data_IF_788411741506
#
_entry.id   IF_788411741506
#
_cell.length_a   1.000
_cell.length_b   1.000
_cell.length_c   1.000
_cell.angle_alpha   90.00
_cell.angle_beta   90.00
_cell.angle_gamma   90.00
#
_symmetry.space_group_name_H-M   'P 1'
#
loop_
_entity.id
_entity.type
_entity.pdbx_description
1 polymer ?
#
# COMPACT_ATOMS: atom_id res chain seq x y z
N UNK A 1 -43.44 77.03 -40.33
CA UNK A 1 -44.46 76.66 -38.78
C UNK A 1 -44.57 75.10 -38.69
N UNK A 2 -44.17 75.03 -37.99
CA UNK A 2 -44.12 73.27 -37.21
C UNK A 2 -43.11 73.37 -36.15
N UNK A 3 -43.72 73.39 -34.89
CA UNK A 3 -42.46 73.52 -33.90
C UNK A 3 -42.38 72.22 -32.97
N UNK A 4 -41.17 71.62 -33.25
CA UNK A 4 -40.45 70.09 -33.09
C UNK A 4 -40.42 70.50 -31.50
N UNK A 5 -40.83 68.96 -31.07
CA UNK A 5 -40.90 68.92 -29.09
C UNK A 5 -40.05 67.80 -29.39
N UNK A 6 -38.55 68.44 -28.71
CA UNK A 6 -37.45 67.74 -28.41
C UNK A 6 -37.56 66.95 -27.24
N UNK A 7 -38.00 65.80 -26.50
CA UNK A 7 -38.43 65.10 -25.22
C UNK A 7 -37.07 64.60 -24.89
N UNK A 8 -35.90 65.68 -24.03
CA UNK A 8 -35.25 64.64 -23.54
C UNK A 8 -35.23 63.50 -22.50
N UNK A 9 -34.64 62.43 -22.82
CA UNK A 9 -34.56 61.32 -22.18
C UNK A 9 -33.51 61.19 -21.31
N UNK A 10 -33.82 61.36 -19.43
CA UNK A 10 -33.44 61.56 -18.46
C UNK A 10 -32.71 59.78 -18.46
N UNK A 11 -31.59 59.55 -18.38
CA UNK A 11 -31.34 58.40 -18.45
C UNK A 11 -30.87 58.34 -16.96
N UNK A 12 -31.92 57.60 -16.15
CA UNK A 12 -31.04 57.49 -14.66
C UNK A 12 -30.30 56.15 -14.33
N UNK A 13 -29.21 56.58 -14.50
CA UNK A 13 -27.97 55.57 -13.99
C UNK A 13 -27.96 54.58 -12.25
N UNK A 14 -28.93 54.03 -11.93
CA UNK A 14 -29.10 53.32 -10.91
C UNK A 14 -27.48 52.06 -10.63
N UNK A 15 -27.01 52.66 -10.07
CA UNK A 15 -25.82 52.07 -9.54
C UNK A 15 -26.42 51.01 -8.78
N UNK A 16 -26.73 49.85 -8.57
CA UNK A 16 -26.39 48.91 -8.01
C UNK A 16 -24.97 48.54 -7.04
N UNK A 17 -25.04 49.14 -6.24
CA UNK A 17 -23.54 48.44 -4.84
C UNK A 17 -23.90 46.96 -4.77
N UNK A 18 -23.19 46.23 -5.26
CA UNK A 18 -22.99 45.04 -5.14
C UNK A 18 -22.64 44.90 -3.82
N UNK A 19 -23.55 44.70 -2.66
CA UNK A 19 -23.03 44.05 -1.40
C UNK A 19 -22.02 42.78 -1.90
N UNK A 20 -21.04 42.90 -1.62
CA UNK A 20 -19.87 41.90 -1.34
C UNK A 20 -20.08 41.17 -0.26
N UNK A 21 -20.69 40.16 0.01
CA UNK A 21 -21.13 39.74 1.28
C UNK A 21 -19.87 38.61 1.59
N UNK A 22 -18.87 39.15 2.47
CA UNK A 22 -18.00 38.58 2.81
C UNK A 22 -18.43 37.40 3.93
N UNK A 23 -18.31 36.26 3.17
CA UNK A 23 -18.55 35.02 4.25
C UNK A 23 -17.37 34.95 4.56
N UNK A 24 -18.05 35.19 6.04
CA UNK A 24 -16.77 34.91 6.97
C UNK A 24 -16.17 33.29 6.93
N UNK A 25 -15.35 32.77 5.91
CA UNK A 25 -14.52 31.47 5.91
C UNK A 25 -13.96 31.02 7.57
N UNK A 26 -15.26 30.95 8.47
CA UNK A 26 -15.01 30.65 9.71
C UNK A 26 -14.35 29.11 9.50
N UNK A 27 -13.12 29.37 9.38
CA UNK A 27 -12.16 28.15 10.25
C UNK A 27 -12.57 27.49 11.26
N UNK A 28 -13.91 27.07 11.49
CA UNK A 28 -13.48 25.97 12.45
C UNK A 28 -13.13 24.97 12.21
N UNK A 29 -11.12 25.25 12.96
CA UNK A 29 -10.77 23.89 12.75
C UNK A 29 -10.84 23.13 13.95
N UNK A 30 -12.29 22.47 13.25
CA UNK A 30 -12.19 21.19 13.64
C UNK A 30 -11.89 20.55 14.01
N UNK A 31 -10.90 20.25 15.06
CA UNK A 31 -10.03 19.18 15.45
C UNK A 31 -10.58 17.71 15.00
N UNK A 32 -9.98 17.54 13.70
CA UNK A 32 -10.30 16.53 13.47
C UNK A 32 -9.17 15.46 14.11
N UNK A 33 -9.58 14.80 15.08
CA UNK A 33 -9.27 13.56 15.69
C UNK A 33 -9.14 12.61 14.60
N UNK A 34 -7.48 12.49 14.53
CA UNK A 34 -7.73 11.78 13.50
C UNK A 34 -8.38 10.01 13.66
N UNK A 35 -9.48 10.16 13.07
CA UNK A 35 -10.13 9.51 13.25
C UNK A 35 -10.05 7.54 12.95
N UNK A 36 -9.10 7.64 12.72
CA UNK A 36 -8.41 6.18 12.24
C UNK A 36 -6.67 5.83 12.52
N UNK A 37 -6.46 6.10 13.84
CA UNK A 37 -5.27 5.46 13.99
C UNK A 37 -4.67 4.00 13.76
N UNK A 38 -3.60 4.36 12.96
CA UNK A 38 -3.15 3.25 11.92
C UNK A 38 -2.77 2.05 13.02
N UNK A 39 -1.60 1.06 13.20
CA UNK A 39 -1.62 0.28 14.16
C UNK A 39 -1.14 0.48 15.03
N UNK A 40 -1.02 0.36 16.37
CA UNK A 40 -0.75 0.76 17.27
C UNK A 40 -0.90 -0.22 18.49
N UNK A 41 -0.72 -1.70 18.03
CA UNK A 41 -0.62 -2.95 18.41
C UNK A 41 0.75 -3.19 18.94
N UNK A 42 1.73 -3.08 18.32
CA UNK A 42 2.69 -3.62 17.66
C UNK A 42 3.75 -2.85 17.44
N UNK A 43 5.25 -2.95 17.45
CA UNK A 43 6.63 -2.02 16.93
C UNK A 43 7.13 -3.50 16.50
N UNK A 44 7.04 -4.34 17.19
CA UNK A 44 7.48 -5.49 16.88
C UNK A 44 8.04 -6.24 15.28
N UNK A 45 8.53 -6.06 14.54
CA UNK A 45 8.15 -7.09 12.95
C UNK A 45 8.10 -8.51 13.32
N UNK A 46 9.04 -8.97 14.48
CA UNK A 46 9.18 -10.21 14.87
C UNK A 46 8.06 -10.57 15.48
N UNK A 47 7.00 -9.99 16.17
CA UNK A 47 6.24 -10.81 17.00
C UNK A 47 5.01 -10.48 16.07
N UNK A 48 5.00 -9.51 15.30
CA UNK A 48 3.79 -9.54 14.02
C UNK A 48 3.89 -10.04 13.36
N UNK A 49 4.87 -11.03 12.88
CA UNK A 49 5.49 -11.85 11.82
C UNK A 49 4.80 -13.19 12.34
N UNK A 50 4.86 -13.16 13.50
CA UNK A 50 4.48 -14.97 14.76
C UNK A 50 2.61 -14.62 14.46
N UNK A 51 1.99 -13.42 15.17
CA UNK A 51 0.98 -13.30 14.97
C UNK A 51 0.38 -13.40 13.72
N UNK A 52 0.23 -12.72 12.50
CA UNK A 52 0.18 -13.42 11.57
C UNK A 52 -0.19 -14.49 10.79
N UNK A 53 1.28 -15.79 11.10
CA UNK A 53 1.28 -17.00 10.73
C UNK A 53 -0.02 -17.68 11.79
N UNK A 54 -0.25 -17.14 13.37
CA UNK A 54 -0.96 -17.56 14.23
C UNK A 54 -2.43 -17.60 14.25
N UNK A 55 -2.63 -16.57 14.15
CA UNK A 55 -3.82 -15.36 14.09
C UNK A 55 -4.40 -15.71 13.03
N UNK A 56 -3.63 -15.21 11.77
CA UNK A 56 -4.55 -14.78 10.56
C UNK A 56 -4.76 -15.80 9.57
N UNK A 57 -3.29 -16.17 9.30
CA UNK A 57 -2.97 -17.10 8.21
C UNK A 57 -3.15 -18.92 8.68
N UNK A 58 -3.68 -18.88 9.61
CA UNK A 58 -3.39 -20.36 9.97
C UNK A 58 -4.72 -21.51 9.39
N UNK A 59 -5.13 -20.99 8.75
CA UNK A 59 -5.77 -21.78 8.36
C UNK A 59 -5.86 -21.67 6.35
N UNK A 60 -5.39 -20.32 6.27
CA UNK A 60 -4.75 -20.33 4.96
C UNK A 60 -3.38 -19.61 4.80
N UNK A 61 -2.07 -20.76 4.44
CA UNK A 61 -1.47 -20.80 4.25
C UNK A 61 -1.12 -20.66 2.73
N UNK A 62 -1.27 -19.35 1.79
CA UNK A 62 -1.07 -18.97 0.85
C UNK A 62 -0.64 -17.75 0.31
N UNK A 63 0.63 -17.41 -0.86
CA UNK A 63 1.48 -16.44 -1.02
C UNK A 63 0.29 -15.33 -2.15
N UNK A 64 0.63 -14.03 -1.99
CA UNK A 64 -0.42 -13.38 -2.53
C UNK A 64 -0.01 -13.30 -3.90
N UNK A 65 1.20 -12.88 -4.60
CA UNK A 65 1.77 -12.96 -6.11
C UNK A 65 0.94 -14.44 -6.65
N UNK A 66 1.34 -15.24 -6.33
CA UNK A 66 1.76 -16.45 -6.97
C UNK A 66 0.80 -17.95 -6.32
N UNK A 67 -0.20 -17.51 -5.86
CA UNK A 67 -1.24 -18.09 -4.64
C UNK A 67 -0.18 -19.68 -4.39
N UNK A 68 1.17 -20.05 -4.05
CA UNK A 68 1.58 -20.58 -3.96
C UNK A 68 1.77 -21.16 -2.34
N UNK A 69 1.49 -22.40 -2.18
CA UNK A 69 1.11 -22.68 -0.33
C UNK A 69 2.40 -22.82 0.14
N UNK A 70 2.45 -22.52 1.57
CA UNK A 70 3.88 -22.81 2.50
C UNK A 70 2.91 -23.37 3.58
N UNK A 71 4.34 -23.68 4.25
CA UNK A 71 3.95 -24.72 5.77
C UNK A 71 4.01 -23.63 6.75
N UNK A 72 3.79 -24.25 8.24
CA UNK A 72 4.09 -23.74 9.36
C UNK A 72 5.40 -22.93 9.45
N UNK A 73 6.47 -23.65 9.33
CA UNK A 73 7.53 -23.56 9.04
C UNK A 73 8.34 -22.58 7.75
N UNK A 74 7.51 -21.80 7.09
CA UNK A 74 7.57 -20.72 5.84
C UNK A 74 8.14 -21.67 5.11
N UNK A 75 8.12 -23.02 4.43
CA UNK A 75 8.53 -23.66 3.35
C UNK A 75 7.70 -23.17 2.25
N UNK A 76 7.94 -23.01 1.08
CA UNK A 76 6.86 -22.95 0.18
C UNK A 76 7.33 -24.04 -0.59
N UNK A 77 5.79 -24.32 -1.22
CA UNK A 77 5.44 -25.52 -1.74
C UNK A 77 5.36 -24.92 -3.36
N UNK A 78 5.95 -24.84 -4.19
CA UNK A 78 6.52 -24.37 -5.46
C UNK A 78 5.02 -25.03 -6.39
N UNK A 79 4.17 -23.54 -6.75
CA UNK A 79 2.97 -23.79 -7.72
C UNK A 79 3.48 -24.36 -9.23
N UNK A 80 2.67 -25.51 -9.93
CA UNK A 80 2.99 -25.96 -11.12
C UNK A 80 3.44 -24.92 -12.10
N UNK A 81 4.29 -24.81 -12.77
CA UNK A 81 5.17 -24.26 -14.11
C UNK A 81 5.39 -23.26 -13.59
N UNK A 82 6.34 -22.77 -11.77
CA UNK A 82 6.78 -21.61 -11.26
C UNK A 82 8.02 -21.92 -11.62
N UNK A 83 8.86 -20.86 -12.37
CA UNK A 83 10.51 -20.49 -12.81
C UNK A 83 10.65 -18.98 -12.48
N UNK A 84 11.89 -19.13 -11.98
CA UNK A 84 12.92 -18.19 -11.37
C UNK A 84 13.63 -17.63 -13.07
N UNK A 85 13.48 -16.26 -13.21
CA UNK A 85 13.78 -15.56 -14.05
C UNK A 85 15.30 -15.98 -14.62
N UNK A 86 16.18 -15.99 -15.78
CA UNK A 86 17.25 -15.75 -15.60
C UNK A 86 17.93 -14.44 -15.58
N UNK A 87 18.46 -13.78 -14.27
CA UNK A 87 19.21 -12.79 -13.99
C UNK A 87 19.52 -11.88 -15.30
N UNK A 88 20.28 -13.03 -15.98
CA UNK A 88 21.12 -11.82 -17.50
C UNK A 88 19.98 -11.50 -18.52
N UNK A 89 18.67 -11.50 -18.55
CA UNK A 89 17.89 -11.20 -19.28
C UNK A 89 16.53 -10.92 -18.80
N UNK A 90 16.57 -10.17 -17.93
CA UNK A 90 15.86 -8.94 -17.11
C UNK A 90 15.91 -7.64 -17.30
N UNK A 91 14.94 -7.53 -17.60
CA UNK A 91 15.17 -5.26 -17.79
C UNK A 91 14.69 -4.53 -16.66
N UNK A 92 15.04 -4.84 -15.80
CA UNK A 92 14.74 -4.20 -14.19
C UNK A 92 16.08 -4.43 -13.54
N UNK A 93 15.98 -3.44 -12.77
CA UNK A 93 17.26 -3.71 -11.69
C UNK A 93 16.97 -4.81 -10.55
N UNK A 94 18.05 -5.10 -10.66
CA UNK A 94 18.36 -6.25 -9.49
C UNK A 94 19.43 -5.99 -8.55
N UNK A 95 19.29 -6.11 -7.04
CA UNK A 95 19.91 -5.89 -6.32
C UNK A 95 20.96 -6.81 -6.10
N UNK A 96 22.34 -6.44 -5.65
CA UNK A 96 23.49 -7.47 -5.56
C UNK A 96 22.81 -8.80 -5.29
N UNK A 97 22.71 -9.70 -5.90
CA UNK A 97 22.06 -11.53 -5.21
C UNK A 97 22.75 -12.24 -6.23
N UNK A 98 23.10 -13.64 -5.77
CA UNK A 98 23.51 -14.56 -6.66
C UNK A 98 21.94 -15.77 -7.10
N UNK A 99 22.64 -16.35 -8.14
CA UNK A 99 21.55 -17.11 -8.74
C UNK A 99 20.82 -18.03 -7.72
N UNK A 100 22.25 -18.53 -6.67
CA UNK A 100 22.00 -19.92 -5.67
C UNK A 100 20.99 -18.93 -4.52
N UNK A 101 21.45 -18.11 -4.50
CA UNK A 101 20.90 -16.87 -3.01
C UNK A 101 19.18 -16.53 -3.88
N UNK A 102 19.01 -16.77 -4.57
CA UNK A 102 17.35 -15.85 -5.63
C UNK A 102 17.00 -17.41 -5.70
N UNK A 103 17.51 -18.67 -5.98
CA UNK A 103 16.97 -19.94 -5.47
C UNK A 103 16.36 -20.30 -4.29
N UNK A 104 17.35 -20.09 -3.09
CA UNK A 104 17.42 -20.07 -1.78
C UNK A 104 15.53 -19.53 -1.43
N UNK A 105 16.07 -18.07 -1.65
CA UNK A 105 14.66 -17.18 -1.08
C UNK A 105 13.62 -17.83 -1.88
N UNK A 106 13.72 -19.01 -3.23
CA UNK A 106 12.23 -19.04 -3.84
C UNK A 106 11.58 -20.27 -3.27
N UNK A 107 12.52 -21.13 -2.11
CA UNK A 107 12.22 -22.26 -1.33
C UNK A 107 11.67 -21.27 0.32
N UNK A 108 11.37 -20.21 0.17
CA UNK A 108 10.93 -19.11 2.05
C UNK A 108 10.20 -18.56 1.41
N UNK A 109 8.97 -18.66 2.44
CA UNK A 109 7.67 -17.38 2.39
C UNK A 109 8.60 -16.32 3.24
N UNK A 110 8.42 -15.34 2.60
CA UNK A 110 8.83 -14.35 3.02
C UNK A 110 7.70 -13.00 3.22
N UNK A 111 7.90 -12.05 4.37
CA UNK A 111 6.11 -11.14 4.68
C UNK A 111 6.74 -10.11 3.44
N UNK A 112 5.94 -9.87 2.75
CA UNK A 112 6.00 -8.69 1.94
C UNK A 112 5.42 -7.35 2.24
N UNK A 113 5.64 -5.87 2.32
CA UNK A 113 5.36 -4.87 2.59
C UNK A 113 5.06 -4.47 1.02
N UNK A 114 3.58 -4.72 0.79
CA UNK A 114 2.83 -4.14 -0.86
C UNK A 114 3.01 -2.58 -0.65
N UNK A 115 2.78 -1.82 0.48
CA UNK A 115 3.31 -0.61 0.25
C UNK A 115 5.08 -0.38 0.56
N UNK A 116 5.98 -0.25 -0.25
CA UNK A 116 7.05 -0.67 0.05
C UNK A 116 7.62 -0.07 1.59
N UNK A 117 8.48 -0.42 2.61
CA UNK A 117 8.91 -0.30 3.70
C UNK A 117 9.96 1.40 3.10
N UNK A 118 10.58 1.45 2.00
CA UNK A 118 11.53 2.78 1.47
C UNK A 118 10.36 3.84 0.82
N UNK A 119 9.34 3.37 0.52
CA UNK A 119 7.73 4.51 0.23
C UNK A 119 7.43 5.49 1.05
N UNK A 120 7.05 4.85 2.06
CA UNK A 120 6.91 5.76 2.98
C UNK A 120 8.34 5.89 4.43
N UNK A 121 8.80 5.23 4.34
CA UNK A 121 10.49 5.23 5.27
C UNK A 121 11.38 6.07 4.59
N UNK A 122 11.27 6.96 3.45
CA UNK A 122 11.77 8.47 2.89
C UNK A 122 11.25 9.60 3.97
N UNK A 123 9.93 9.75 4.29
CA UNK A 123 9.57 10.88 4.84
C UNK A 123 9.86 10.71 6.47
N UNK A 124 10.78 9.94 6.72
CA UNK A 124 11.33 9.71 8.28
C UNK A 124 12.50 10.24 8.39
N UNK A 125 13.20 11.48 8.81
CA UNK A 125 14.26 11.81 9.40
C UNK A 125 15.64 10.80 9.76
N UNK A 126 14.93 10.05 9.99
CA UNK A 126 15.99 8.72 10.64
C UNK A 126 16.32 7.60 9.30
N UNK A 127 15.18 7.77 8.77
CA UNK A 127 15.66 6.92 7.68
C UNK A 127 16.38 7.30 6.15
N UNK A 128 16.06 9.33 6.18
CA UNK A 128 16.54 10.09 4.84
C UNK A 128 18.11 10.52 5.36
N UNK A 129 18.38 10.99 6.61
CA UNK A 129 19.53 12.04 7.43
C UNK A 129 20.08 11.03 8.44
N UNK A 130 19.73 10.28 8.71
CA UNK A 130 19.97 9.38 10.36
C UNK A 130 19.29 10.01 11.61
N UNK A 131 19.94 9.78 12.38
CA UNK A 131 19.67 10.29 14.05
C UNK A 131 21.51 9.91 14.82
N UNK A 132 21.80 10.50 15.62
CA UNK A 132 22.91 10.81 16.13
C UNK A 132 23.12 9.17 17.17
N UNK A 133 21.99 8.83 17.45
CA UNK A 133 21.94 7.50 17.85
C UNK A 133 22.19 5.86 17.17
N UNK A 134 22.19 6.41 15.81
CA UNK A 134 21.95 5.44 14.59
C UNK A 134 23.73 5.35 14.54
N UNK A 135 24.86 4.92 15.68
CA UNK A 135 26.06 4.32 15.32
C UNK A 135 26.18 3.04 15.78
N UNK A 136 27.00 2.59 14.33
CA UNK A 136 27.28 0.89 14.77
C UNK A 136 28.31 0.59 15.93
N UNK A 137 28.95 -0.20 16.62
CA UNK A 137 29.57 -0.80 17.33
C UNK A 137 30.97 -0.46 17.00
N UNK A 138 31.12 -0.13 15.57
CA UNK A 138 32.20 0.25 15.10
C UNK A 138 32.26 1.57 14.80
N UNK A 139 31.61 2.87 15.76
CA UNK A 139 31.26 4.42 15.65
C UNK A 139 31.26 4.74 14.15
N UNK A 140 30.82 3.75 13.11
CA UNK A 140 30.05 4.40 11.88
C UNK A 140 28.85 4.79 12.14
N UNK A 141 28.47 5.62 11.43
CA UNK A 141 26.81 6.39 11.82
C UNK A 141 26.32 5.53 10.05
N UNK A 142 25.04 5.42 10.56
CA UNK A 142 24.02 5.14 9.39
C UNK A 142 22.95 5.74 9.33
N UNK A 143 21.94 5.16 8.31
CA UNK A 143 20.44 5.77 8.07
C UNK A 143 19.83 4.48 7.71
N UNK A 144 18.81 5.06 6.91
CA UNK A 144 17.58 4.08 6.63
C UNK A 144 16.59 3.34 7.21
N UNK A 145 16.34 1.92 6.97
CA UNK A 145 15.58 0.84 8.04
C UNK A 145 15.89 0.82 8.96
N UNK A 146 17.35 0.27 9.55
CA UNK A 146 17.57 0.02 10.73
C UNK A 146 17.42 1.38 11.77
N UNK A 147 18.03 2.44 11.22
CA UNK A 147 17.90 3.68 11.85
C UNK A 147 16.73 4.28 12.35
N UNK A 148 15.16 4.12 11.24
CA UNK A 148 13.68 4.30 11.16
C UNK A 148 13.44 3.60 12.35
N UNK A 149 14.06 1.90 12.22
CA UNK A 149 13.39 1.07 13.48
C UNK A 149 13.82 1.24 14.94
N UNK A 150 15.00 1.71 14.81
CA UNK A 150 15.85 2.33 15.84
C UNK A 150 15.06 3.26 16.44
N UNK A 151 15.09 4.37 15.81
CA UNK A 151 14.86 5.37 16.79
C UNK A 151 13.23 6.53 16.34
N UNK A 152 12.54 5.59 15.12
CA UNK A 152 11.41 6.70 15.15
C UNK A 152 9.97 5.29 15.59
N UNK A 153 9.54 5.51 16.56
CA UNK A 153 8.08 4.79 16.89
C UNK A 153 7.04 4.77 15.80
N UNK A 154 6.60 5.93 15.42
CA UNK A 154 5.84 6.36 14.52
C UNK A 154 6.40 5.45 13.39
N UNK A 155 7.22 5.51 13.05
CA UNK A 155 8.04 4.47 11.89
C UNK A 155 7.99 2.39 11.71
N UNK A 156 8.21 2.30 13.62
CA UNK A 156 7.12 1.17 13.68
C UNK A 156 5.95 0.69 13.67
N UNK A 157 5.55 1.18 14.25
CA UNK A 157 4.13 1.46 14.30
C UNK A 157 3.47 1.02 12.41
N UNK A 158 4.00 2.06 11.75
CA UNK A 158 3.82 1.92 10.35
C UNK A 158 4.01 0.96 9.34
N UNK A 159 5.23 0.55 9.92
CA UNK A 159 6.06 -0.85 9.43
C UNK A 159 5.50 -1.86 9.92
N UNK A 160 4.68 -1.99 10.66
CA UNK A 160 4.60 -3.36 11.37
C UNK A 160 2.60 -3.32 11.02
N UNK A 161 2.65 -2.19 10.38
CA UNK A 161 1.23 -2.60 9.91
C UNK A 161 0.61 -3.91 9.12
N UNK A 162 -0.03 -4.92 10.10
CA UNK A 162 -0.83 -5.78 9.64
C UNK A 162 -1.27 -5.78 8.12
N UNK A 163 -2.15 -4.92 7.94
CA UNK A 163 -2.81 -4.60 6.57
C UNK A 163 -1.77 -4.47 5.24
N UNK A 164 -0.04 -4.05 5.66
CA UNK A 164 0.48 -3.97 4.98
C UNK A 164 1.27 -5.40 4.39
N UNK A 165 1.10 -6.16 5.32
CA UNK A 165 1.98 -7.23 5.45
C UNK A 165 1.23 -8.54 4.72
N UNK A 166 1.68 -8.86 3.82
CA UNK A 166 1.57 -10.63 3.09
C UNK A 166 2.37 -11.17 2.56
N UNK A 167 1.89 -12.84 3.18
CA UNK A 167 3.59 -13.41 2.94
C UNK A 167 3.24 -13.82 1.30
N UNK A 168 4.84 -13.97 0.55
CA UNK A 168 5.07 -14.01 -0.33
C UNK A 168 6.10 -15.13 -0.75
N UNK A 169 6.41 -15.77 -2.16
CA UNK A 169 8.00 -16.46 -1.70
C UNK A 169 8.47 -15.53 -2.29
N UNK A 170 10.14 -15.59 -1.63
CA UNK A 170 10.77 -14.92 -0.92
C UNK A 170 12.07 -14.37 -2.53
N UNK A 171 11.87 -15.17 -3.24
CA UNK A 171 12.42 -14.45 -4.92
C UNK A 171 11.37 -13.69 -4.92
N UNK A 172 10.42 -13.71 -5.11
CA UNK A 172 9.38 -12.53 -6.06
C UNK A 172 9.12 -11.21 -5.29
N UNK A 173 9.26 -11.73 -3.61
CA UNK A 173 9.21 -10.46 -2.88
C UNK A 173 10.68 -9.58 -3.20
N UNK A 174 11.98 -10.30 -3.48
CA UNK A 174 13.31 -9.90 -3.41
C UNK A 174 12.87 -8.90 -4.97
N UNK A 175 12.80 -9.77 -6.09
CA UNK A 175 12.91 -9.40 -7.10
C UNK A 175 11.82 -8.25 -7.50
N UNK A 176 10.29 -8.17 -6.81
CA UNK A 176 9.69 -7.07 -6.67
C UNK A 176 10.43 -5.84 -6.19
N UNK A 177 10.91 -5.89 -5.32
CA UNK A 177 11.66 -4.71 -4.48
C UNK A 177 10.81 -3.80 -3.75
N UNK A 178 10.82 -2.28 -4.90
CA UNK A 178 9.76 -1.10 -4.03
C UNK A 178 9.57 -0.69 -5.58
N UNK A 179 9.39 -1.77 -6.53
CA UNK A 179 8.90 -1.09 -7.59
C UNK A 179 7.16 -0.72 -7.55
N UNK A 180 7.00 0.19 -8.34
CA UNK A 180 5.43 0.59 -8.51
C UNK A 180 4.65 -0.13 -9.19
N UNK A 181 3.27 -0.27 -8.84
CA UNK A 181 2.32 -1.02 -9.75
C UNK A 181 2.12 -0.12 -10.58
N UNK A 182 1.64 -1.13 -12.16
CA UNK A 182 1.61 -0.91 -13.01
C UNK A 182 0.66 -1.67 -13.57
N UNK A 183 -0.08 -1.19 -14.80
CA UNK A 183 -1.02 -2.28 -15.52
C UNK A 183 0.16 -2.35 -17.47
N UNK A 184 0.89 -3.45 -17.23
CA UNK A 184 1.61 -3.89 -18.83
C UNK A 184 0.46 -3.91 -19.95
N UNK A 185 1.08 -3.69 -21.13
CA UNK A 185 0.58 -4.66 -22.17
C UNK A 185 0.31 -5.98 -22.30
N UNK A 186 -0.76 -6.47 -22.93
CA UNK A 186 -1.05 -7.78 -23.04
C UNK A 186 0.13 -8.69 -23.32
N UNK A 187 0.35 -8.15 -24.14
CA UNK A 187 2.16 -8.91 -24.59
C UNK A 187 3.25 -8.99 -23.57
N UNK A 188 3.31 -8.15 -22.45
CA UNK A 188 4.26 -8.40 -21.53
C UNK A 188 4.09 -10.20 -21.04
N UNK A 189 5.20 -10.38 -21.03
CA UNK A 189 5.41 -12.02 -20.11
C UNK A 189 5.16 -11.88 -18.53
N UNK A 190 4.88 -13.21 -18.17
CA UNK A 190 4.78 -13.20 -16.89
C UNK A 190 6.53 -13.64 -16.23
N UNK A 191 7.06 -12.94 -15.26
CA UNK A 191 8.26 -12.79 -14.71
C UNK A 191 9.07 -14.29 -14.14
N UNK A 192 7.98 -15.28 -13.77
CA UNK A 192 8.09 -16.69 -13.00
C UNK A 192 7.02 -17.82 -13.28
N UNK A 193 7.56 -17.48 -14.42
CA UNK A 193 7.05 -18.49 -15.43
C UNK A 193 5.13 -18.57 -15.41
N UNK A 194 4.55 -20.03 -15.02
CA UNK A 194 2.84 -19.61 -14.79
C UNK A 194 2.59 -18.48 -13.95
N UNK A 195 3.07 -18.10 -12.64
CA UNK A 195 3.27 -16.93 -12.03
C UNK A 195 2.37 -16.10 -12.84
N UNK A 196 1.40 -15.51 -13.03
CA UNK A 196 1.15 -14.36 -13.24
C UNK A 196 1.35 -12.93 -12.90
N UNK A 197 2.77 -12.81 -12.25
CA UNK A 197 3.28 -11.79 -12.00
C UNK A 197 3.99 -11.23 -12.96
N UNK A 198 4.32 -10.11 -13.74
CA UNK A 198 4.94 -9.75 -13.89
C UNK A 198 5.70 -8.56 -13.41
N UNK A 199 7.13 -8.37 -13.98
CA UNK A 199 8.38 -7.44 -13.84
C UNK A 199 9.08 -6.83 -15.01
N UNK A 200 9.27 -5.31 -15.17
CA UNK A 200 9.50 -5.29 -16.44
C UNK A 200 9.98 -3.33 -15.90
N UNK A 201 10.74 -3.47 -16.35
CA UNK A 201 11.50 -1.62 -16.53
C UNK A 201 11.09 -0.70 -15.03
N UNK A 202 11.39 -1.61 -14.15
CA UNK A 202 11.74 -1.48 -12.63
C UNK A 202 9.50 -1.04 -12.45
N UNK A 203 8.99 -1.61 -12.83
CA UNK A 203 7.77 -1.90 -12.96
C UNK A 203 7.02 -2.92 -12.69
N UNK A 204 6.03 -3.21 -11.70
CA UNK A 204 5.19 -4.64 -11.50
C UNK A 204 3.91 -4.51 -11.65
N UNK A 205 3.28 -6.02 -12.32
CA UNK A 205 1.74 -6.04 -12.29
C UNK A 205 1.59 -7.42 -11.88
N UNK A 206 0.85 -7.25 -10.53
CA UNK A 206 0.27 -8.69 -9.84
C UNK A 206 -0.90 -9.20 -10.68
N UNK A 207 -0.95 -10.39 -10.46
CA UNK A 207 -2.17 -10.85 -10.88
C UNK A 207 -3.42 -10.18 -10.67
N UNK A 208 -4.18 -10.76 -11.80
CA UNK A 208 -5.53 -10.30 -11.50
C UNK A 208 -6.30 -10.36 -10.45
N UNK A 209 -6.41 -11.47 -9.85
CA UNK A 209 -7.14 -11.77 -8.38
C UNK A 209 -6.89 -10.67 -7.60
N UNK A 210 -5.36 -10.79 -7.53
CA UNK A 210 -5.25 -9.71 -6.38
C UNK A 210 -4.76 -7.55 -6.40
N UNK A 211 -4.98 -7.51 -7.44
CA UNK A 211 -4.84 -6.14 -7.76
C UNK A 211 -6.11 -5.49 -6.62
N UNK A 212 -6.92 -5.48 -6.61
CA UNK A 212 -8.13 -4.86 -6.05
C UNK A 212 -7.43 -4.83 -3.95
N UNK A 213 -7.24 -6.08 -3.72
CA UNK A 213 -6.63 -6.12 -2.50
C UNK A 213 -5.51 -5.57 -2.10
N UNK A 214 -4.40 -5.36 -3.55
CA UNK A 214 -3.12 -4.76 -3.17
C UNK A 214 -3.62 -3.13 -3.46
N UNK A 215 -4.48 -2.65 -4.35
CA UNK A 215 -5.35 -0.89 -4.54
C UNK A 215 -5.75 -0.58 -2.80
N UNK A 216 -6.43 -1.73 -2.26
CA UNK A 216 -6.99 -1.25 -0.90
C UNK A 216 -6.14 -1.20 -0.05
N UNK A 217 -5.27 -1.86 0.11
CA UNK A 217 -3.74 -1.75 0.91
C UNK A 217 -3.29 -0.24 0.86
N UNK A 218 -2.60 0.06 -0.71
CA UNK A 218 -2.23 1.17 -0.55
C UNK A 218 -3.29 2.46 -0.21
N UNK A 219 -4.41 2.35 -1.02
CA UNK A 219 -5.20 3.66 -0.43
C UNK A 219 -5.73 3.61 1.05
N UNK A 220 -5.52 2.18 1.84
CA UNK A 220 -5.38 2.22 3.50
C UNK A 220 -4.20 2.97 4.09
N UNK A 221 -2.77 2.61 3.39
CA UNK A 221 -1.68 3.31 3.99
C UNK A 221 -2.13 4.54 3.74
N UNK A 222 -2.67 4.70 2.50
CA UNK A 222 -2.45 6.89 2.01
C UNK A 222 -3.43 7.55 3.62
N UNK A 223 -4.49 6.66 3.69
CA UNK A 223 -5.47 7.08 4.38
C UNK A 223 -5.08 7.23 5.77
N UNK A 224 -4.55 6.35 6.26
CA UNK A 224 -4.70 6.17 7.85
C UNK A 224 -3.03 6.66 8.12
N UNK A 225 -1.72 7.00 6.89
CA UNK A 225 -0.97 7.66 7.77
C UNK A 225 -0.26 8.32 6.86
N UNK A 226 -0.98 9.91 7.85
CA UNK A 226 -0.64 11.03 6.53
C UNK A 226 1.12 11.88 6.16
N UNK A 227 1.42 10.93 6.62
CA UNK A 227 3.05 11.06 6.22
C UNK A 227 3.78 10.39 4.96
N UNK A 228 2.66 9.40 4.13
CA UNK A 228 2.62 8.93 3.11
C UNK A 228 1.36 9.04 2.03
N UNK A 229 1.93 9.35 0.77
CA UNK A 229 0.88 9.82 -0.21
C UNK A 229 1.58 8.80 -1.39
N UNK A 230 0.56 8.45 -2.30
CA UNK A 230 0.43 7.55 -3.63
C UNK A 230 0.79 8.53 -4.60
N UNK A 231 1.92 8.33 -5.47
CA UNK A 231 2.43 9.42 -6.53
C UNK A 231 1.53 9.33 -7.71
N UNK A 232 0.98 9.79 -8.73
CA UNK A 232 0.83 9.31 -10.29
C UNK A 232 1.71 8.75 -10.71
N UNK A 233 1.62 7.88 -11.83
CA UNK A 233 0.23 7.62 -11.95
C UNK A 233 -0.32 6.45 -11.54
N UNK A 234 0.54 5.76 -10.14
CA UNK A 234 0.28 5.33 -9.27
C UNK A 234 -0.88 4.72 -8.80
N UNK A 235 -1.40 6.16 -8.43
CA UNK A 235 -2.84 6.42 -7.59
C UNK A 235 -3.98 6.17 -8.96
N UNK A 236 -4.24 6.48 -9.94
CA UNK A 236 -4.78 6.61 -10.75
C UNK A 236 -4.75 5.05 -11.12
N UNK A 237 -4.03 4.00 -11.04
CA UNK A 237 -4.40 2.69 -11.31
C UNK A 237 -4.57 2.19 -10.37
N UNK A 238 -4.74 1.94 -8.75
CA UNK A 238 -4.99 1.69 -7.97
C UNK A 238 -6.08 1.78 -7.46
N UNK A 239 -6.36 2.83 -7.74
CA UNK A 239 -8.55 3.71 -8.21
C UNK A 239 -9.36 2.61 -8.82
N UNK A 240 -8.07 2.58 -10.09
CA UNK A 240 -9.29 2.07 -10.98
C UNK A 240 -9.45 0.31 -10.56
N UNK A 241 -8.01 -0.52 -10.11
CA UNK A 241 -8.22 -1.57 -9.47
C UNK A 241 -9.09 -1.70 -8.48
N UNK A 242 -9.36 -0.81 -7.64
CA UNK A 242 -10.03 -0.67 -6.56
C UNK A 242 -11.80 -1.01 -6.78
N UNK A 243 -12.04 -0.28 -7.76
CA UNK A 243 -13.37 -0.27 -8.83
C UNK A 243 -13.73 -1.72 -9.25
N UNK A 244 -12.88 -2.32 -10.05
CA UNK A 244 -12.62 -3.15 -11.15
C UNK A 244 -12.41 -4.24 -10.38
N UNK A 245 -11.89 -4.61 -8.87
CA UNK A 245 -11.55 -5.79 -8.48
C UNK A 245 -12.06 -5.97 -7.12
N UNK A 246 -13.27 -6.02 -6.52
CA UNK A 246 -14.20 -6.31 -5.63
C UNK A 246 -13.48 -7.34 -4.29
N UNK A 247 -13.66 -7.02 -3.25
CA UNK A 247 -13.54 -7.88 -2.03
C UNK A 247 -13.77 -9.46 -2.50
N UNK A 248 -12.82 -10.43 -1.59
CA UNK A 248 -12.98 -11.62 -1.75
C UNK A 248 -13.57 -12.18 -0.55
N UNK A 249 -14.20 -13.15 0.00
CA UNK A 249 -14.31 -14.00 1.44
C UNK A 249 -12.93 -13.67 2.10
N UNK A 250 -11.96 -14.49 1.45
CA UNK A 250 -10.79 -14.34 1.62
C UNK A 250 -9.93 -13.00 2.46
N UNK A 251 -10.09 -11.73 1.71
CA UNK A 251 -9.69 -10.66 2.26
C UNK A 251 -10.92 -9.75 3.30
N UNK A 252 -11.60 -10.46 3.30
CA UNK A 252 -13.04 -10.30 4.19
C UNK A 252 -12.45 -10.51 5.41
N UNK A 253 -12.28 -12.23 5.54
CA UNK A 253 -12.15 -12.90 6.75
C UNK A 253 -10.47 -12.60 7.42
N UNK A 254 -9.52 -12.09 6.56
CA UNK A 254 -7.91 -11.99 6.97
C UNK A 254 -8.37 -10.34 7.65
N UNK A 255 -8.85 -9.59 6.91
CA UNK A 255 -9.30 -8.43 7.40
C UNK A 255 -9.81 -8.36 8.82
N UNK A 256 -10.94 -9.04 9.00
CA UNK A 256 -11.60 -9.12 10.22
C UNK A 256 -10.77 -9.92 11.04
N UNK A 257 -9.75 -10.85 11.44
CA UNK A 257 -8.75 -11.28 11.82
C UNK A 257 -7.82 -10.25 12.13
N UNK A 258 -7.35 -9.57 11.70
CA UNK A 258 -6.47 -8.83 11.97
C UNK A 258 -7.07 -7.43 12.53
N UNK A 259 -8.40 -7.09 12.39
CA UNK A 259 -9.01 -5.80 13.32
C UNK A 259 -8.71 -6.80 14.61
N UNK A 260 -9.42 -8.03 14.49
CA UNK A 260 -9.49 -8.41 16.18
C UNK A 260 -7.59 -8.45 16.83
N UNK A 261 -6.61 -8.68 16.22
CA UNK A 261 -5.66 -8.61 16.23
C UNK A 261 -4.98 -7.54 16.67
N UNK A 262 -5.30 -6.42 15.78
CA UNK A 262 -4.61 -4.99 15.89
C UNK A 262 -4.93 -3.80 16.60
N UNK A 263 -6.34 -3.68 16.56
CA UNK A 263 -7.10 -3.43 17.10
C UNK A 263 -7.89 -1.97 16.46
N UNK A 264 -7.63 -1.93 15.29
CA UNK A 264 -8.07 -1.03 14.06
C UNK A 264 -8.41 -2.12 12.70
N UNK A 265 -9.65 -1.25 11.98
CA UNK A 265 -10.23 -1.64 10.56
C UNK A 265 -9.95 -0.68 9.64
N UNK A 266 -9.38 -1.79 8.58
CA UNK A 266 -9.55 -1.28 7.19
C UNK A 266 -10.74 -1.09 6.14
N UNK A 267 -11.28 0.20 6.73
CA UNK A 267 -13.05 0.09 6.23
C UNK A 267 -12.82 0.20 4.68
N UNK A 268 -11.90 0.06 4.05
CA UNK A 268 -12.03 0.28 2.26
C UNK A 268 -12.11 -1.42 2.46
N UNK A 269 -11.92 -2.40 3.09
CA UNK A 269 -12.17 -3.80 2.91
C UNK A 269 -14.06 -3.88 3.82
N UNK A 270 -13.70 -3.67 5.18
CA UNK A 270 -14.69 -3.69 6.42
C UNK A 270 -15.82 -3.46 5.62
N UNK A 271 -16.30 -1.84 4.89
CA UNK A 271 -17.15 -1.72 4.65
C UNK A 271 -17.99 -2.89 3.48
N UNK A 272 -17.55 -3.22 2.29
CA UNK A 272 -18.03 -3.92 1.15
C UNK A 272 -17.96 -5.21 2.24
N UNK A 273 -17.14 -6.06 2.98
CA UNK A 273 -17.56 -6.94 2.99
C UNK A 273 -18.56 -7.03 3.90
N UNK A 274 -18.99 -5.85 4.98
CA UNK A 274 -20.34 -5.88 6.05
C UNK A 274 -21.63 -6.28 4.97
N UNK A 275 -21.35 -5.15 3.96
CA UNK A 275 -22.78 -5.17 2.63
C UNK A 275 -23.22 -6.60 2.21
N UNK A 276 -21.65 -7.63 2.48
CA UNK A 276 -22.06 -8.85 1.66
C UNK A 276 -22.11 -10.15 2.75
N UNK A 277 -22.06 -9.43 3.79
CA UNK A 277 -22.43 -10.80 5.03
C UNK A 277 -20.73 -11.44 5.12
N UNK A 278 -19.76 -11.11 4.69
CA UNK A 278 -18.42 -11.49 5.09
C UNK A 278 -17.39 -11.66 5.52
N UNK A 279 -17.84 -10.44 6.65
CA UNK A 279 -16.91 -9.73 7.57
C UNK A 279 -17.06 -10.74 9.04
N UNK A 280 -16.71 -11.61 8.89
CA UNK A 280 -16.39 -12.96 9.70
C UNK A 280 -14.95 -14.08 9.79
N UNK A 281 -14.98 -14.83 10.60
CA UNK A 281 -13.92 -15.63 10.41
C UNK A 281 -13.95 -16.69 9.40
N UNK A 282 -14.64 -17.33 9.34
CA UNK A 282 -15.34 -17.90 8.23
C UNK A 282 -15.35 -17.38 7.02
N UNK A 283 -14.77 -17.96 5.87
CA UNK A 283 -13.88 -17.50 4.62
C UNK A 283 -14.39 -18.48 3.71
N UNK A 284 -14.50 -19.97 3.91
CA UNK A 284 -14.93 -20.85 3.53
C UNK A 284 -15.80 -21.17 2.62
#
# INVERSE_FOLDING_TARGET
>A
MKKAVVLGLILVAVYAAGAWALWPFNKTTENIQPSVKGNRHSQSFYAVKAEMLDKVYYDHRKTLYCNADFTAHKKIIKPDGFKIPNLRQIDFKVYDISPEDLQRKAERMEWEHIVPAQNFGKTFTEWSKGHKNCVSGKGKAFKGRSCAEQESEDFRYMYTDMYNLYPSIGAVNYLRANFSFTQFDARQKNTFGRCSMKISRNKAEPPNQVKGMIARTYLYMQKTYPRYSIGEPAYSVLKAWNKKYPVSKWECARAFRIEKVQGNANMLVKKPCLERGWYQDNWR
#
